data_IF_687438601782
#
_entry.id   IF_687438601782
#
_cell.length_a   1.000
_cell.length_b   1.000
_cell.length_c   1.000
_cell.angle_alpha   90.00
_cell.angle_beta   90.00
_cell.angle_gamma   90.00
#
_symmetry.space_group_name_H-M   'P 1'
#
loop_
_entity.id
_entity.type
_entity.pdbx_description
1 polymer ?
#
# COMPACT_ATOMS: atom_id res chain seq x y z
N UNK A 1 1.75 11.43 -19.04
CA UNK A 1 1.35 10.82 -18.20
C UNK A 1 0.50 11.35 -16.97
N UNK A 2 -0.60 10.72 -16.61
CA UNK A 2 -1.21 11.07 -15.25
C UNK A 2 -0.58 10.92 -14.04
N UNK A 3 -0.36 12.81 -13.89
CA UNK A 3 -0.13 12.77 -12.73
C UNK A 3 -0.77 11.93 -11.45
N UNK A 4 0.02 11.55 -10.18
CA UNK A 4 -0.79 10.85 -9.54
C UNK A 4 -1.36 12.47 -8.51
N UNK A 5 -2.49 12.10 -8.21
CA UNK A 5 -3.56 13.04 -7.21
C UNK A 5 -3.02 13.19 -6.00
N UNK A 6 -3.32 13.83 -5.20
CA UNK A 6 -2.66 14.55 -3.41
C UNK A 6 -3.09 12.74 -3.19
N UNK A 7 -4.52 12.47 -3.10
CA UNK A 7 -5.04 11.11 -2.25
C UNK A 7 -4.04 9.93 -2.97
N UNK A 8 -3.94 10.00 -4.04
CA UNK A 8 -2.58 8.70 -4.55
C UNK A 8 -1.90 8.65 -3.90
N UNK A 9 -1.26 9.51 -3.60
CA UNK A 9 0.55 9.74 -3.00
C UNK A 9 0.37 9.85 -1.49
N UNK A 10 -1.17 9.93 -0.70
CA UNK A 10 -0.84 9.75 0.80
C UNK A 10 -1.18 8.35 0.80
N UNK A 11 -2.30 7.96 0.01
CA UNK A 11 -2.36 6.50 0.08
C UNK A 11 -1.01 5.65 0.14
N UNK A 12 0.06 5.55 -1.01
CA UNK A 12 1.23 5.06 -1.29
C UNK A 12 2.24 5.88 0.19
N UNK A 13 2.34 6.75 0.46
CA UNK A 13 2.88 6.58 1.70
C UNK A 13 2.40 6.62 3.09
N UNK A 14 0.88 6.05 2.94
CA UNK A 14 0.66 5.57 4.48
C UNK A 14 0.94 4.04 4.46
N UNK A 15 1.02 3.38 3.26
CA UNK A 15 1.11 1.88 2.85
C UNK A 15 2.61 1.43 3.13
N UNK A 16 3.49 2.50 2.95
CA UNK A 16 4.90 2.69 3.07
C UNK A 16 5.38 2.76 4.03
N UNK A 17 4.40 3.92 5.52
CA UNK A 17 5.06 3.99 6.56
C UNK A 17 5.04 3.37 7.52
N UNK A 18 3.30 2.27 7.42
CA UNK A 18 3.01 1.45 7.99
C UNK A 18 3.92 -0.02 7.42
N UNK A 19 4.57 -0.06 6.39
CA UNK A 19 5.90 -1.06 5.68
C UNK A 19 6.92 -0.94 7.10
N UNK A 20 7.24 0.52 6.86
CA UNK A 20 8.28 0.49 7.81
C UNK A 20 8.53 0.51 8.92
N UNK A 21 7.24 1.21 9.79
CA UNK A 21 6.67 0.50 10.97
C UNK A 21 6.89 -1.36 11.43
N UNK A 22 6.50 -1.73 10.32
CA UNK A 22 6.65 -3.43 10.54
C UNK A 22 4.90 -3.84 10.89
N UNK A 23 4.19 -3.16 10.78
CA UNK A 23 2.56 -2.78 10.72
C UNK A 23 1.82 -2.98 9.61
N UNK A 24 2.52 -3.13 8.34
CA UNK A 24 1.69 -3.61 7.47
C UNK A 24 1.68 -4.81 6.96
N UNK A 25 0.15 -5.49 7.10
CA UNK A 25 -0.69 -7.07 6.80
C UNK A 25 -1.23 -6.73 5.40
N UNK A 26 -0.85 -8.29 5.32
CA UNK A 26 -1.07 -8.62 3.77
C UNK A 26 -2.36 -9.85 3.63
N UNK A 27 -2.91 -9.43 2.69
CA UNK A 27 -5.17 -10.04 2.62
C UNK A 27 -5.74 -9.43 3.54
N UNK A 28 -7.35 -10.15 3.30
CA UNK A 28 -8.03 -9.52 3.71
C UNK A 28 -8.28 -9.97 5.36
N UNK A 29 -8.59 -9.11 6.29
CA UNK A 29 -8.06 -8.81 7.93
C UNK A 29 -6.79 -9.18 8.08
N UNK A 30 -5.86 -8.98 7.82
CA UNK A 30 -4.22 -9.52 7.58
C UNK A 30 -3.90 -10.82 7.66
N UNK A 31 -5.18 -11.92 7.06
CA UNK A 31 -4.91 -13.64 6.91
C UNK A 31 -3.46 -13.71 6.40
N UNK A 32 -2.82 -13.24 5.39
CA UNK A 32 -1.62 -13.38 5.14
C UNK A 32 -0.15 -13.03 6.03
N UNK A 33 -0.48 -12.71 7.52
CA UNK A 33 0.62 -11.67 8.00
C UNK A 33 1.01 -10.72 7.48
N UNK A 34 2.06 -9.92 8.62
CA UNK A 34 3.00 -8.89 8.23
C UNK A 34 3.32 -9.32 7.04
N UNK A 35 3.95 -8.07 6.07
CA UNK A 35 4.48 -7.74 5.15
C UNK A 35 6.04 -7.84 5.75
N UNK A 36 7.13 -8.42 5.08
CA UNK A 36 8.02 -8.06 4.93
C UNK A 36 9.36 -7.88 4.22
N UNK A 37 8.63 -8.04 2.91
CA UNK A 37 9.15 -8.13 1.20
C UNK A 37 8.92 -6.31 0.82
N UNK A 38 9.78 -5.49 0.87
CA UNK A 38 9.49 -4.37 0.46
C UNK A 38 8.75 -3.98 -1.30
N UNK A 39 9.29 -5.15 -2.08
CA UNK A 39 8.04 -5.59 -3.37
C UNK A 39 7.01 -5.47 -3.01
N UNK A 40 6.51 -6.22 -2.29
CA UNK A 40 5.33 -6.47 -1.85
C UNK A 40 4.36 -5.38 -1.19
N UNK A 41 5.37 -4.70 -0.70
CA UNK A 41 4.59 -3.32 -0.06
C UNK A 41 4.11 -2.72 -1.02
N UNK A 42 5.24 -1.68 -1.97
CA UNK A 42 4.76 -1.80 -3.40
C UNK A 42 3.62 -1.80 -4.20
N UNK A 43 3.55 -3.11 -4.45
CA UNK A 43 2.51 -3.92 -5.25
C UNK A 43 1.20 -3.59 -4.34
N UNK A 44 1.22 -3.57 -3.00
CA UNK A 44 0.17 -3.74 -2.18
C UNK A 44 -0.34 -1.87 -2.26
N UNK A 45 0.67 -0.67 -2.33
CA UNK A 45 0.57 0.05 -2.29
C UNK A 45 -0.45 1.25 -3.57
N UNK A 46 -0.10 0.57 -4.71
CA UNK A 46 -0.19 0.23 -6.20
C UNK A 46 -1.72 0.36 -6.03
N UNK A 47 -1.56 -1.15 -5.67
CA UNK A 47 -3.52 -1.56 -5.76
C UNK A 47 -4.53 -0.71 -5.00
N UNK A 48 -4.10 -0.64 -3.83
CA UNK A 48 -4.70 0.51 -3.32
C UNK A 48 -5.00 1.71 -3.85
N UNK A 49 -4.17 2.30 -4.57
CA UNK A 49 -4.13 3.25 -5.16
C UNK A 49 -4.78 3.27 -6.24
N UNK A 50 -5.00 2.09 -7.38
CA UNK A 50 -5.81 1.84 -8.55
C UNK A 50 -7.69 1.46 -7.76
N UNK A 51 -7.35 1.08 -6.52
CA UNK A 51 -9.10 0.90 -6.03
C UNK A 51 -9.56 2.51 -5.61
N UNK A 52 -8.60 3.24 -5.50
CA UNK A 52 -9.05 4.62 -5.63
C UNK A 52 -10.13 4.96 -6.42
N UNK A 53 -9.82 4.99 -7.90
CA UNK A 53 -10.34 5.11 -8.94
C UNK A 53 -11.77 4.85 -9.35
N UNK A 54 -12.45 3.72 -8.33
CA UNK A 54 -13.33 2.95 -8.72
C UNK A 54 -14.78 3.29 -7.87
#
# INVERSE_FOLDING_TARGET
MKKETIEQKEKIKQVMHEFHAGTLKSGKKGINGKVTNPKQAIAIALNEVEDLKK
#
